data_IF_082080553721
#
_entry.id   IF_082080553721
#
_cell.length_a   1.000
_cell.length_b   1.000
_cell.length_c   1.000
_cell.angle_alpha   90.00
_cell.angle_beta   90.00
_cell.angle_gamma   90.00
#
_symmetry.space_group_name_H-M   'P 1'
#
loop_
_entity.id
_entity.type
_entity.pdbx_description
1 polymer ?
#
# COMPACT_ATOMS: atom_id res chain seq x y z
N UNK A 1 -4.49 3.15 -12.72
CA UNK A 1 -5.41 3.32 -11.31
C UNK A 1 -5.38 4.37 -10.84
N UNK A 2 -6.74 5.83 -11.14
CA UNK A 2 -6.51 7.00 -11.49
C UNK A 2 -5.41 7.28 -10.26
N UNK A 3 -4.99 7.03 -8.95
CA UNK A 3 -4.39 7.45 -7.64
C UNK A 3 -3.01 7.31 -7.75
N UNK A 4 -2.54 6.44 -8.31
CA UNK A 4 -1.11 5.89 -8.63
C UNK A 4 -0.68 6.59 -9.78
N UNK A 5 -1.49 6.38 -10.90
CA UNK A 5 -1.39 7.39 -12.31
C UNK A 5 -1.13 8.76 -12.07
N UNK A 6 -1.85 9.48 -10.62
CA UNK A 6 -2.07 10.74 -10.54
C UNK A 6 -0.60 11.18 -9.57
N UNK A 7 -0.08 10.02 -8.96
CA UNK A 7 1.19 10.06 -8.00
C UNK A 7 2.29 10.06 -9.33
N UNK A 8 1.89 8.88 -10.14
CA UNK A 8 3.34 9.24 -11.45
C UNK A 8 3.21 10.26 -12.03
N UNK A 9 2.26 10.81 -12.43
CA UNK A 9 2.54 12.44 -13.26
C UNK A 9 2.95 13.59 -12.35
N UNK A 10 2.90 13.19 -11.46
CA UNK A 10 3.21 14.53 -10.43
C UNK A 10 4.19 14.53 -9.25
N UNK A 11 5.50 13.99 -10.00
CA UNK A 11 6.97 13.80 -8.87
C UNK A 11 7.24 15.07 -8.09
N UNK A 12 7.63 16.18 -9.21
CA UNK A 12 8.02 17.30 -8.08
C UNK A 12 7.14 17.51 -6.77
N UNK A 13 6.17 17.35 -6.63
CA UNK A 13 4.92 17.89 -6.01
C UNK A 13 4.06 17.08 -4.96
N UNK A 14 4.47 15.78 -5.54
CA UNK A 14 3.61 14.33 -4.54
C UNK A 14 5.02 13.15 -4.21
N UNK A 15 4.98 13.31 -3.20
CA UNK A 15 6.38 12.03 -2.64
C UNK A 15 5.32 10.82 -2.59
N UNK A 16 6.25 9.83 -3.15
CA UNK A 16 6.29 8.63 -3.09
C UNK A 16 6.15 7.89 -1.72
N UNK A 17 5.34 8.42 -1.06
CA UNK A 17 5.04 7.78 0.39
C UNK A 17 3.64 7.60 0.43
N UNK A 18 3.07 5.90 0.77
CA UNK A 18 1.57 6.01 1.18
C UNK A 18 1.65 5.42 2.47
N UNK A 19 0.10 5.64 3.29
CA UNK A 19 -0.66 4.72 4.12
C UNK A 19 -1.40 3.87 3.92
N UNK A 20 -1.09 2.74 4.25
CA UNK A 20 -1.85 1.55 3.57
C UNK A 20 -2.05 0.73 4.86
N UNK A 21 -3.51 0.68 5.73
CA UNK A 21 -3.35 -0.15 6.42
C UNK A 21 -4.09 -1.40 6.48
N UNK A 22 -2.62 -2.28 6.84
CA UNK A 22 -3.31 -4.00 6.75
C UNK A 22 -3.91 -4.06 7.81
N UNK A 23 -4.24 -3.27 8.96
CA UNK A 23 -4.87 -3.86 10.60
C UNK A 23 -4.71 -5.13 11.50
N UNK A 24 -4.23 -6.40 10.32
CA UNK A 24 -3.79 -7.35 10.78
C UNK A 24 -3.13 -8.21 9.83
N UNK A 25 -2.11 -9.07 10.18
CA UNK A 25 -1.64 -10.30 9.35
C UNK A 25 -2.12 -11.35 9.16
N UNK A 26 -3.80 -11.73 9.98
CA UNK A 26 -4.46 -13.13 9.80
C UNK A 26 -5.89 -12.82 8.45
N UNK A 27 -5.81 -13.64 7.92
CA UNK A 27 -7.39 -13.40 7.30
C UNK A 27 -8.16 -13.38 8.05
N UNK A 28 -7.80 -14.69 8.68
CA UNK A 28 -9.32 -14.65 10.10
C UNK A 28 -9.55 -13.33 10.76
N UNK A 29 -8.54 -12.99 11.08
CA UNK A 29 -8.79 -11.66 12.42
C UNK A 29 -9.33 -10.25 11.44
N UNK A 30 -8.88 -10.19 9.67
CA UNK A 30 -9.51 -9.68 9.11
C UNK A 30 -10.74 -9.07 8.67
N UNK A 31 -11.23 -10.91 8.56
CA UNK A 31 -12.46 -10.99 8.24
C UNK A 31 -13.51 -10.44 10.02
N UNK A 32 -12.77 -10.90 11.06
CA UNK A 32 -13.44 -10.76 11.98
C UNK A 32 -13.62 -8.91 12.33
N UNK A 33 -12.22 -8.34 11.21
CA UNK A 33 -12.32 -6.74 11.62
C UNK A 33 -13.41 -6.46 10.31
N UNK A 34 -14.45 -6.87 9.67
CA UNK A 34 -14.92 -6.71 8.99
C UNK A 34 -14.04 -5.88 7.45
N UNK A 35 -13.06 -6.51 6.94
CA UNK A 35 -11.96 -6.30 6.16
C UNK A 35 -12.79 -6.86 5.25
N UNK A 36 -12.57 -6.56 3.59
CA UNK A 36 -13.18 -6.93 2.86
C UNK A 36 -11.95 -7.46 1.54
N UNK A 37 -10.52 -7.56 2.48
CA UNK A 37 -9.59 -8.18 1.66
C UNK A 37 -8.86 -8.86 2.42
N UNK A 38 -8.20 -9.65 2.01
CA UNK A 38 -6.91 -10.75 2.39
C UNK A 38 -5.84 -10.69 2.72
N UNK A 39 -4.95 -11.03 3.38
CA UNK A 39 -3.00 -10.93 3.15
C UNK A 39 -2.92 -10.35 2.14
N UNK A 40 -3.04 -11.88 0.65
CA UNK A 40 -2.78 -11.64 -0.59
C UNK A 40 -2.95 -10.69 -0.79
N UNK A 41 -4.22 -10.20 -1.09
CA UNK A 41 -4.84 -9.12 -1.87
C UNK A 41 -4.37 -7.83 -1.53
N UNK A 42 -3.72 -7.58 0.08
CA UNK A 42 -2.83 -6.18 0.17
C UNK A 42 -1.40 -6.79 -0.31
N UNK A 43 -0.54 -7.62 -0.22
CA UNK A 43 0.94 -7.66 -0.81
C UNK A 43 0.59 -7.51 -2.41
N UNK A 44 -0.31 -8.06 -2.82
CA UNK A 44 -0.59 -7.76 -4.28
C UNK A 44 -0.75 -6.31 -4.98
N UNK A 45 -1.40 -5.46 -4.21
CA UNK A 45 -0.93 -4.01 -3.73
C UNK A 45 -0.14 -3.82 -3.74
N UNK A 46 0.65 -3.77 -2.79
CA UNK A 46 1.87 -3.77 -2.49
C UNK A 46 2.86 -3.64 -3.82
N UNK A 47 2.75 -4.82 -4.60
CA UNK A 47 3.82 -5.07 -5.47
C UNK A 47 3.78 -3.95 -6.85
N UNK A 48 1.78 -3.82 -6.72
CA UNK A 48 1.37 -3.12 -8.22
C UNK A 48 2.29 -1.25 -7.61
N UNK A 49 2.16 -1.40 -6.26
CA UNK A 49 2.50 0.19 -5.49
C UNK A 49 3.95 0.19 -6.08
N UNK A 50 4.53 -0.41 -5.51
CA UNK A 50 6.24 -0.50 -5.51
C UNK A 50 6.88 -0.42 -7.21
N UNK A 51 5.67 -1.75 -8.18
CA UNK A 51 6.43 -1.19 -9.64
C UNK A 51 5.82 0.10 -10.38
N UNK A 52 4.81 0.84 -9.91
CA UNK A 52 4.35 2.12 -10.28
C UNK A 52 4.91 3.20 -9.45
N UNK A 53 5.44 3.02 -8.28
CA UNK A 53 6.10 4.23 -7.92
C UNK A 53 7.84 4.71 -7.39
N UNK A 54 8.13 3.22 -7.92
CA UNK A 54 9.69 3.48 -8.05
C UNK A 54 10.72 4.05 -8.25
N UNK A 55 11.29 4.85 -7.51
CA UNK A 55 12.07 6.28 -8.10
C UNK A 55 12.99 6.26 -8.99
N UNK A 56 13.28 7.84 -9.51
CA UNK A 56 14.40 7.77 -10.34
C UNK A 56 15.99 7.06 -10.05
N UNK A 57 16.05 7.26 -8.58
CA UNK A 57 17.67 6.84 -7.96
C UNK A 57 17.30 5.39 -7.41
N UNK A 58 15.79 4.80 -7.73
CA UNK A 58 15.69 3.36 -7.89
C UNK A 58 15.28 2.60 -6.67
N UNK A 59 14.79 3.66 -5.35
CA UNK A 59 13.83 3.39 -4.53
C UNK A 59 12.63 3.23 -4.80
N UNK A 60 11.80 2.00 -3.97
CA UNK A 60 10.31 1.69 -3.53
C UNK A 60 9.76 3.22 -2.71
N UNK A 61 8.81 3.38 -2.86
CA UNK A 61 7.88 4.29 -2.61
C UNK A 61 7.65 3.93 -0.77
N UNK A 62 7.36 4.54 -0.16
CA UNK A 62 7.84 4.74 1.32
C UNK A 62 6.18 3.79 1.78
N UNK A 63 6.22 3.26 2.45
CA UNK A 63 4.55 2.13 2.84
C UNK A 63 5.14 2.34 4.44
N UNK A 64 3.56 2.82 5.11
CA UNK A 64 3.16 3.12 6.81
C UNK A 64 1.59 2.31 6.95
N UNK A 65 1.95 1.53 7.81
CA UNK A 65 0.71 0.88 8.28
C UNK A 65 0.51 0.87 9.61
N UNK A 66 -0.65 0.60 9.69
CA UNK A 66 -1.57 0.43 10.72
C UNK A 66 -1.57 -1.26 11.56
N UNK A 67 -1.14 -1.72 12.54
CA UNK A 67 -1.41 -3.29 13.20
C UNK A 67 -2.52 -3.21 14.62
N UNK A 68 -3.46 -3.55 14.89
CA UNK A 68 -3.65 -3.58 15.71
C UNK A 68 -3.70 -5.52 16.55
N UNK A 69 -3.14 -5.44 17.58
CA UNK A 69 -2.68 -6.60 18.11
C UNK A 69 -3.99 -6.71 19.26
N UNK A 70 -4.47 -8.09 19.50
CA UNK A 70 -5.27 -8.52 21.13
C UNK A 70 -6.20 -9.52 20.63
#
# INVERSE_FOLDING_TARGET
>A
EPLLDAMVANPPVVVPHLHLPLQSGSDAVLRRMNRQYRVGDYLEMIDRVNAALTTADGLPPAITTDIICG
#
